data_IF_958925972628
#
_entry.id   IF_958925972628
#
_cell.length_a   1.000
_cell.length_b   1.000
_cell.length_c   1.000
_cell.angle_alpha   90.00
_cell.angle_beta   90.00
_cell.angle_gamma   90.00
#
_symmetry.space_group_name_H-M   'P 1'
#
loop_
_entity.id
_entity.type
_entity.pdbx_description
1 polymer ?
#
# COMPACT_ATOMS: atom_id res chain seq x y z
N UNK A 1 -5.37 -27.65 0.19
CA UNK A 1 -3.80 -27.61 -0.47
C UNK A 1 -3.18 -28.38 0.16
N UNK A 2 -3.07 -29.13 1.27
CA UNK A 2 -1.72 -30.09 2.17
C UNK A 2 -1.40 -31.04 0.91
N UNK A 3 -2.40 -32.06 0.13
CA UNK A 3 -1.75 -32.53 -0.81
C UNK A 3 -1.20 -31.96 -1.91
N UNK A 4 -1.54 -30.77 -1.98
CA UNK A 4 -0.78 -29.67 -3.08
C UNK A 4 0.44 -29.71 -2.76
N UNK A 5 0.89 -29.15 -1.73
CA UNK A 5 1.77 -28.31 -1.22
C UNK A 5 2.97 -29.91 -0.60
N UNK A 6 2.36 -30.89 -0.17
CA UNK A 6 3.31 -32.20 -0.25
C UNK A 6 3.78 -32.52 -1.61
N UNK A 7 3.15 -32.32 -2.63
CA UNK A 7 3.23 -32.90 -4.06
C UNK A 7 4.17 -31.63 -4.38
N UNK A 8 4.61 -30.94 -4.32
CA UNK A 8 5.33 -29.26 -4.94
C UNK A 8 6.35 -29.49 -4.12
N UNK A 9 6.69 -29.80 -2.63
CA UNK A 9 7.48 -29.58 -1.70
C UNK A 9 8.64 -31.13 -2.26
N UNK A 10 7.80 -32.52 -2.60
CA UNK A 10 8.91 -33.55 -2.77
C UNK A 10 9.08 -33.00 -3.80
N UNK A 11 8.55 -32.30 -4.77
CA UNK A 11 9.16 -32.16 -6.53
C UNK A 11 10.43 -30.98 -6.74
N UNK A 12 9.84 -30.48 -5.38
CA UNK A 12 10.86 -29.00 -5.79
C UNK A 12 10.35 -27.82 -6.74
N UNK A 13 8.98 -28.07 -6.66
CA UNK A 13 8.61 -27.10 -7.43
C UNK A 13 8.89 -25.34 -7.16
N UNK A 14 9.06 -24.87 -8.15
CA UNK A 14 9.07 -23.23 -8.36
C UNK A 14 7.62 -22.39 -8.25
N UNK A 15 7.37 -21.96 -8.17
CA UNK A 15 6.42 -20.74 -8.50
C UNK A 15 6.75 -19.54 -9.07
N UNK A 16 6.92 -19.01 -10.43
CA UNK A 16 7.36 -18.06 -10.75
C UNK A 16 6.49 -16.52 -11.14
N UNK A 17 5.43 -16.97 -10.41
CA UNK A 17 4.30 -15.07 -10.15
C UNK A 17 4.20 -14.71 -11.25
N UNK A 18 4.20 -15.68 -11.99
CA UNK A 18 3.30 -15.21 -13.46
C UNK A 18 1.51 -14.91 -13.67
N UNK A 19 1.11 -15.78 -12.44
CA UNK A 19 -0.21 -15.56 -12.48
C UNK A 19 -1.17 -14.34 -11.67
N UNK A 20 -2.32 -13.74 -11.67
CA UNK A 20 -2.87 -12.73 -10.93
C UNK A 20 -3.35 -13.80 -9.09
N UNK A 21 -3.16 -14.75 -8.98
CA UNK A 21 -3.54 -15.54 -8.07
C UNK A 21 -2.44 -15.46 -6.86
N UNK A 22 -1.25 -15.76 -7.13
CA UNK A 22 0.22 -15.90 -6.64
C UNK A 22 0.70 -14.66 -6.46
N UNK A 23 0.90 -13.77 -6.99
CA UNK A 23 1.09 -12.16 -7.07
C UNK A 23 0.16 -11.71 -5.79
N UNK A 24 -1.05 -11.59 -5.94
CA UNK A 24 -2.22 -10.95 -5.25
C UNK A 24 -1.83 -11.90 -3.72
N UNK A 25 -1.51 -12.92 -3.58
CA UNK A 25 -1.38 -13.80 -1.89
C UNK A 25 0.13 -13.13 -1.91
N UNK A 26 1.03 -12.93 -1.94
CA UNK A 26 2.29 -12.55 -1.81
C UNK A 26 2.78 -10.61 -1.64
N UNK A 27 1.15 -9.98 -2.16
CA UNK A 27 1.66 -8.40 -2.07
C UNK A 27 2.20 -8.43 -3.21
N UNK A 28 2.88 -8.50 -4.24
CA UNK A 28 3.50 -8.11 -5.43
C UNK A 28 2.55 -7.45 -6.38
N UNK A 29 2.44 -6.58 -7.17
CA UNK A 29 1.66 -6.01 -8.21
C UNK A 29 1.83 -6.89 -9.05
N UNK A 30 0.10 -7.11 -9.41
CA UNK A 30 -0.51 -7.87 -10.24
C UNK A 30 -0.38 -7.93 -11.96
N UNK A 31 -0.30 -8.29 -12.81
CA UNK A 31 0.73 -8.67 -13.87
C UNK A 31 -0.78 -8.18 -14.67
N UNK A 32 -1.91 -7.49 -14.60
CA UNK A 32 -2.83 -6.82 -15.32
C UNK A 32 -2.84 -5.23 -14.68
N UNK A 33 -3.70 -4.46 -15.66
CA UNK A 33 -3.43 -3.03 -15.67
C UNK A 33 -2.37 -2.23 -15.31
N UNK A 34 -2.37 -1.18 -14.21
CA UNK A 34 -1.29 -0.64 -14.55
C UNK A 34 0.12 -1.37 -13.40
N UNK A 35 -0.21 -2.96 -13.52
CA UNK A 35 1.37 -3.58 -13.23
C UNK A 35 1.61 -4.58 -13.94
N UNK A 36 1.26 -3.71 -15.68
CA UNK A 36 1.74 -4.61 -16.73
C UNK A 36 3.26 -3.47 -16.56
N UNK A 37 4.50 -4.24 -17.55
CA UNK A 37 5.69 -3.30 -17.61
C UNK A 37 5.59 -2.23 -17.76
N UNK A 38 4.79 -2.01 -19.22
CA UNK A 38 4.39 -0.64 -19.93
C UNK A 38 4.08 -0.10 -19.29
N UNK A 39 3.30 0.15 -18.39
CA UNK A 39 2.74 1.02 -17.45
C UNK A 39 3.31 1.44 -16.56
N UNK A 40 4.54 0.79 -15.91
CA UNK A 40 5.28 0.61 -14.60
C UNK A 40 6.70 1.94 -14.61
N UNK A 41 6.90 2.12 -16.36
CA UNK A 41 7.60 2.90 -16.54
C UNK A 41 7.12 4.51 -17.09
N UNK A 42 6.12 4.93 -16.68
CA UNK A 42 5.70 5.60 -17.71
C UNK A 42 5.91 7.15 -16.66
N UNK A 43 6.58 8.36 -17.40
CA UNK A 43 7.10 9.47 -17.39
C UNK A 43 5.67 10.12 -17.17
N UNK A 44 5.50 10.83 -16.15
CA UNK A 44 3.67 11.58 -16.29
C UNK A 44 4.40 12.98 -16.51
N UNK A 45 4.16 13.92 -17.91
CA UNK A 45 4.21 15.56 -17.63
C UNK A 45 3.12 15.89 -17.08
N UNK A 46 3.18 17.06 -16.46
CA UNK A 46 2.45 17.44 -16.29
C UNK A 46 1.90 18.91 -17.30
N UNK A 47 0.96 19.08 -17.34
CA UNK A 47 0.50 20.17 -18.35
C UNK A 47 0.91 21.10 -18.21
N UNK A 48 1.70 22.38 -19.83
CA UNK A 48 1.99 23.31 -19.40
C UNK A 48 1.50 24.23 -18.93
N UNK A 49 1.72 24.96 -17.00
CA UNK A 49 1.13 25.88 -16.40
C UNK A 49 0.85 25.26 -14.85
N UNK A 50 0.82 23.69 -14.82
CA UNK A 50 0.81 23.32 -13.36
C UNK A 50 1.53 23.84 -12.67
N UNK A 51 0.83 24.33 -11.57
CA UNK A 51 2.17 25.24 -10.39
C UNK A 51 1.66 23.64 -9.07
N UNK A 52 2.65 23.24 -9.08
CA UNK A 52 2.37 22.21 -7.82
C UNK A 52 1.79 23.18 -6.72
N UNK A 53 1.02 22.88 -6.26
CA UNK A 53 0.34 23.79 -4.66
C UNK A 53 0.81 23.21 -3.80
N UNK A 54 1.66 24.53 -2.79
CA UNK A 54 2.50 24.00 -2.02
C UNK A 54 1.92 23.13 -0.59
N UNK A 55 2.70 22.14 -0.84
CA UNK A 55 2.61 21.05 0.91
C UNK A 55 1.83 21.67 1.82
N UNK A 56 0.41 21.20 1.88
CA UNK A 56 -0.22 21.51 2.93
C UNK A 56 0.33 20.82 4.15
N UNK A 57 0.84 22.57 4.31
CA UNK A 57 1.46 22.35 6.09
C UNK A 57 0.04 21.75 7.10
N UNK A 58 0.75 20.80 7.65
CA UNK A 58 -0.99 20.03 8.68
C UNK A 58 -0.73 20.99 9.72
N UNK A 59 -1.56 22.21 9.45
CA UNK A 59 -1.82 22.66 10.73
C UNK A 59 -2.52 21.95 11.59
N UNK A 60 -1.76 21.75 13.27
CA UNK A 60 -1.65 21.16 14.05
C UNK A 60 -3.42 21.19 14.62
N UNK A 61 -4.35 20.24 14.51
CA UNK A 61 -5.75 19.85 14.27
C UNK A 61 -5.70 20.62 15.87
N UNK A 62 -6.57 21.28 16.63
CA UNK A 62 -6.90 21.50 17.80
C UNK A 62 -7.00 20.50 18.62
N UNK A 63 -6.42 19.81 19.33
CA UNK A 63 -6.49 18.65 20.09
C UNK A 63 -7.76 19.64 21.21
N UNK A 64 -9.14 19.07 21.26
CA UNK A 64 -10.18 19.81 22.04
C UNK A 64 -9.61 20.01 23.66
N UNK A 65 -9.69 20.89 24.16
CA UNK A 65 -9.33 20.59 25.49
C UNK A 65 -9.99 20.31 26.61
N UNK A 66 -11.33 19.42 25.97
CA UNK A 66 -12.04 18.71 27.13
C UNK A 66 -11.81 17.12 27.54
N UNK A 67 -10.19 16.90 27.20
CA UNK A 67 -10.16 15.69 27.67
C UNK A 67 -9.00 16.12 29.33
N UNK A 68 -9.33 17.57 30.02
CA UNK A 68 -8.67 17.77 31.16
C UNK A 68 -9.84 18.13 32.39
N UNK A 69 -10.71 17.39 32.41
CA UNK A 69 -11.34 16.90 33.60
C UNK A 69 -11.46 15.83 33.95
N UNK A 70 -10.57 15.97 35.64
CA UNK A 70 -10.94 14.68 36.23
C UNK A 70 -9.11 14.19 36.75
N UNK A 71 -8.42 15.25 37.34
CA UNK A 71 -7.85 15.03 38.47
C UNK A 71 -7.99 16.31 39.60
N UNK A 72 -8.64 15.85 40.56
CA UNK A 72 -8.22 16.35 42.00
C UNK A 72 -8.09 17.74 42.19
N UNK A 73 -9.19 18.97 42.74
CA UNK A 73 -9.36 19.47 43.65
C UNK A 73 -9.99 19.37 45.11
N UNK A 74 -9.22 18.73 45.74
CA UNK A 74 -9.75 18.22 47.33
C UNK A 74 -9.09 19.72 48.20
N UNK A 75 -10.22 20.40 49.06
CA UNK A 75 -10.04 20.64 49.70
C UNK A 75 -11.88 20.86 50.41
#
# INVERSE_FOLDING_TARGET
TTRVLTDAAIRGAKDDLLGLKENIIIGHLIPAGSGIYRYAEIDIQPPAGYEVPPPRVEEPVPVPLAAAVLVGEEE
#
